data_IF_795868742083
#
_entry.id   IF_795868742083
#
_cell.length_a   1.000
_cell.length_b   1.000
_cell.length_c   1.000
_cell.angle_alpha   90.00
_cell.angle_beta   90.00
_cell.angle_gamma   90.00
#
_symmetry.space_group_name_H-M   'P 1'
#
loop_
_entity.id
_entity.type
_entity.pdbx_description
1 polymer ?
#
# COMPACT_ATOMS: atom_id res chain seq x y z
N UNK A 1 3.68 4.68 -13.30
CA UNK A 1 3.74 3.23 -12.02
C UNK A 1 3.21 2.21 -11.99
N UNK A 2 3.63 1.12 -11.43
CA UNK A 2 3.63 -0.38 -11.68
C UNK A 2 3.60 -0.35 -9.64
N UNK A 3 2.27 -1.23 -10.06
CA UNK A 3 1.94 -1.67 -8.15
C UNK A 3 2.56 -2.84 -8.26
N UNK A 4 3.21 -3.44 -7.81
CA UNK A 4 3.33 -5.17 -7.04
C UNK A 4 2.45 -5.60 -6.03
N UNK A 5 1.83 -6.60 -6.64
CA UNK A 5 0.44 -7.52 -5.66
C UNK A 5 0.73 -8.66 -5.52
N UNK A 6 0.12 -9.22 -4.06
CA UNK A 6 0.20 -10.93 -4.14
C UNK A 6 -1.72 -10.61 -3.80
N UNK A 7 -2.37 -11.85 -4.56
CA UNK A 7 -3.78 -11.93 -4.37
C UNK A 7 -3.79 -12.33 -2.56
N UNK A 8 -5.43 -11.73 -2.39
CA UNK A 8 -5.61 -11.68 -1.02
C UNK A 8 -4.49 -11.13 -0.01
N UNK A 9 -4.25 -10.08 -0.59
CA UNK A 9 -2.84 -8.86 0.42
C UNK A 9 -3.94 -7.65 -0.03
N UNK A 10 -3.22 -6.61 1.05
CA UNK A 10 -3.41 -4.90 1.78
C UNK A 10 -3.01 -4.46 0.47
N UNK A 11 -2.39 -4.96 -0.45
CA UNK A 11 -2.16 -4.73 -1.79
C UNK A 11 -3.57 -4.13 -2.89
N UNK A 12 -4.74 -4.72 -2.19
CA UNK A 12 -5.57 -4.59 -3.24
C UNK A 12 -6.30 -2.91 -2.62
N UNK A 13 -5.90 -2.17 -1.35
CA UNK A 13 -6.20 -1.20 -0.97
C UNK A 13 -5.56 -0.15 -2.20
N UNK A 14 -4.16 -0.31 -2.14
CA UNK A 14 -3.77 0.35 -3.60
C UNK A 14 -4.29 0.42 -4.51
N UNK A 15 -4.30 -0.75 -5.68
CA UNK A 15 -4.72 -0.99 -6.70
C UNK A 15 -6.11 -0.05 -6.77
N UNK A 16 -7.69 -0.66 -5.82
CA UNK A 16 -8.36 0.10 -5.47
C UNK A 16 -8.11 2.30 -5.87
N UNK A 17 -7.22 2.23 -4.90
CA UNK A 17 -7.11 3.70 -4.93
C UNK A 17 -6.54 4.25 -5.88
N UNK A 18 -5.50 3.37 -7.40
CA UNK A 18 -5.16 3.60 -8.24
C UNK A 18 -6.25 3.70 -8.90
N UNK A 19 -7.68 3.06 -9.35
CA UNK A 19 -8.50 3.21 -10.13
C UNK A 19 -9.46 4.07 -9.97
N UNK A 20 -9.43 4.43 -8.54
CA UNK A 20 -10.20 5.45 -8.13
C UNK A 20 -9.79 6.95 -8.98
N UNK A 21 -8.83 7.20 -8.71
CA UNK A 21 -7.53 8.12 -9.28
C UNK A 21 -7.42 8.19 -10.66
N UNK A 22 -7.93 7.19 -11.28
CA UNK A 22 -7.93 6.78 -12.70
C UNK A 22 -6.40 6.96 -13.30
N UNK A 23 -5.93 6.76 -12.46
CA UNK A 23 -4.07 7.01 -12.78
C UNK A 23 -3.72 6.00 -13.79
N UNK A 24 -2.21 6.84 -14.14
CA UNK A 24 -1.86 5.88 -15.07
C UNK A 24 -0.61 4.43 -14.43
N UNK A 25 -1.18 3.54 -15.19
CA UNK A 25 -0.05 2.36 -14.13
C UNK A 25 -0.77 1.03 -14.35
N UNK A 26 0.15 0.36 -13.91
CA UNK A 26 0.42 -1.26 -14.25
C UNK A 26 0.55 -2.02 -13.24
N UNK A 27 -0.28 -3.19 -13.21
CA UNK A 27 -0.07 -3.99 -12.17
C UNK A 27 0.98 -5.21 -12.58
N UNK A 28 1.61 -6.28 -11.41
CA UNK A 28 2.47 -7.42 -11.56
C UNK A 28 2.38 -7.96 -10.70
N UNK A 29 1.59 -9.63 -10.67
CA UNK A 29 1.43 -10.22 -9.38
C UNK A 29 3.16 -10.60 -9.33
N UNK A 30 2.93 -10.63 -7.64
CA UNK A 30 4.17 -11.41 -7.26
C UNK A 30 4.06 -12.89 -6.42
N UNK A 31 5.05 -13.39 -6.50
CA UNK A 31 5.11 -14.40 -5.32
C UNK A 31 6.39 -14.26 -4.25
N UNK A 32 5.38 -14.09 -2.77
CA UNK A 32 6.33 -13.70 -1.86
C UNK A 32 7.17 -14.64 -1.26
N UNK A 33 8.35 -14.46 -0.84
CA UNK A 33 9.15 -15.13 -0.56
C UNK A 33 9.78 -15.86 -0.88
N UNK A 34 10.01 -15.03 -2.22
CA UNK A 34 11.07 -15.58 -3.36
C UNK A 34 12.28 -14.73 -3.43
N UNK A 35 13.32 -14.95 -3.89
CA UNK A 35 14.57 -14.18 -4.27
C UNK A 35 14.32 -13.19 -5.28
N UNK A 36 13.68 -13.60 -6.29
CA UNK A 36 12.87 -12.89 -7.25
C UNK A 36 12.60 -11.88 -7.04
N UNK A 37 11.85 -11.71 -6.31
CA UNK A 37 10.73 -10.58 -5.63
C UNK A 37 11.30 -9.94 -4.56
N UNK A 38 12.30 -10.07 -3.66
CA UNK A 38 13.37 -9.52 -3.11
C UNK A 38 14.40 -8.63 -3.92
N UNK A 39 14.63 -8.82 -4.63
CA UNK A 39 15.40 -7.78 -6.43
C UNK A 39 15.10 -7.14 -6.03
N UNK A 40 13.41 -6.74 -6.44
CA UNK A 40 12.67 -5.54 -6.97
C UNK A 40 12.63 -4.99 -5.51
N UNK A 41 11.85 -5.39 -4.19
CA UNK A 41 11.89 -5.33 -3.12
C UNK A 41 12.48 -5.97 -2.06
N UNK A 42 13.71 -5.54 -1.50
CA UNK A 42 14.73 -5.99 -0.37
C UNK A 42 13.76 -6.54 0.73
N UNK A 43 12.50 -5.64 1.27
CA UNK A 43 12.02 -6.34 2.30
C UNK A 43 10.86 -7.10 2.21
N UNK A 44 10.72 -7.73 0.74
CA UNK A 44 9.74 -8.76 0.10
C UNK A 44 8.13 -8.68 0.32
N UNK A 45 7.89 -7.04 0.75
CA UNK A 45 6.41 -7.68 1.09
C UNK A 45 6.12 -6.41 0.19
N UNK A 46 4.56 -6.31 0.09
CA UNK A 46 3.53 -5.67 -0.97
C UNK A 46 2.26 -4.98 0.43
N UNK A 47 1.99 -3.78 -0.42
CA UNK A 47 2.52 -3.46 -2.12
C UNK A 47 3.69 -2.88 -1.75
N UNK A 48 4.25 -2.60 -3.18
CA UNK A 48 5.24 -1.96 -3.45
C UNK A 48 5.43 -0.98 -4.86
N UNK A 49 5.37 0.15 -5.26
CA UNK A 49 5.42 1.12 -6.19
C UNK A 49 6.38 1.43 -6.61
N UNK A 50 6.72 1.13 -7.69
CA UNK A 50 7.38 1.78 -8.73
C UNK A 50 7.10 3.17 -9.30
N UNK A 51 7.36 4.15 -9.00
CA UNK A 51 7.01 5.46 -9.91
C UNK A 51 8.36 6.20 -10.45
N UNK A 52 8.99 5.20 -10.97
CA UNK A 52 10.05 5.64 -12.37
C UNK A 52 11.33 5.47 -11.77
N UNK A 53 11.79 5.46 -10.25
CA UNK A 53 12.98 5.97 -9.55
C UNK A 53 14.03 4.32 -9.54
N UNK A 54 14.01 3.40 -10.53
CA UNK A 54 14.29 2.09 -10.36
C UNK A 54 14.05 1.39 -9.13
N UNK A 55 13.27 1.45 -8.62
CA UNK A 55 13.08 0.95 -6.99
C UNK A 55 11.87 0.90 -6.67
N UNK A 56 11.14 -0.14 -5.85
CA UNK A 56 9.99 -0.08 -5.61
C UNK A 56 10.10 0.45 -4.31
N UNK A 57 8.80 1.48 -3.72
CA UNK A 57 8.74 1.81 -3.08
C UNK A 57 7.80 1.19 -2.00
N UNK A 58 8.23 0.96 -0.73
CA UNK A 58 6.79 -0.02 0.18
C UNK A 58 5.98 1.06 0.74
N UNK A 59 5.12 0.50 2.01
CA UNK A 59 4.27 0.94 2.88
C UNK A 59 3.01 1.49 2.61
N UNK A 60 1.76 0.45 2.85
CA UNK A 60 0.78 1.02 2.66
C UNK A 60 -0.10 2.19 2.37
N UNK A 61 0.55 2.61 3.57
CA UNK A 61 -0.44 4.26 3.99
C UNK A 61 0.56 5.13 3.06
N UNK A 62 2.15 5.23 2.73
CA UNK A 62 3.00 5.88 2.12
C UNK A 62 2.29 5.90 1.10
N UNK A 63 2.36 4.63 0.49
CA UNK A 63 1.71 4.42 -1.22
C UNK A 63 0.53 5.34 -1.02
N UNK A 64 -0.85 5.09 -0.43
CA UNK A 64 -1.93 5.59 -0.76
C UNK A 64 -1.67 7.27 -0.19
N UNK A 65 -1.13 7.66 0.68
CA UNK A 65 -0.61 8.84 0.29
C UNK A 65 -0.02 9.81 -0.87
N UNK A 66 0.71 8.80 -1.01
CA UNK A 66 1.28 9.35 -2.71
C UNK A 66 0.41 9.34 -3.44
N UNK A 67 -0.64 8.75 -3.98
CA UNK A 67 -1.52 8.78 -4.81
C UNK A 67 -2.57 9.70 -4.32
N UNK A 68 -2.97 9.62 -3.27
CA UNK A 68 -4.31 10.92 -2.87
C UNK A 68 -3.35 12.25 -3.13
N UNK A 69 -1.76 12.56 -2.72
CA UNK A 69 -1.36 13.80 -3.10
C UNK A 69 -0.84 14.17 -4.34
N UNK A 70 -0.85 13.19 -5.48
CA UNK A 70 -0.77 13.00 -6.91
C UNK A 70 -1.85 13.16 -7.55
N UNK A 71 -2.70 13.00 -7.08
CA UNK A 71 -4.66 13.53 -7.79
C UNK A 71 -5.62 14.26 -6.75
N UNK A 72 -5.26 15.33 -6.57
CA UNK A 72 -5.68 16.00 -5.56
C UNK A 72 -6.92 16.19 -5.96
N UNK A 73 -7.22 16.50 -7.50
CA UNK A 73 -8.34 16.76 -8.14
C UNK A 73 -9.71 15.51 -8.00
N UNK A 74 -9.02 14.36 -7.12
CA UNK A 74 -9.90 13.22 -7.29
C UNK A 74 -10.87 13.51 -5.75
N UNK A 75 -10.26 14.21 -5.03
CA UNK A 75 -10.39 14.40 -3.43
C UNK A 75 -11.40 12.95 -3.14
N UNK A 76 -9.86 12.43 -3.10
CA UNK A 76 -9.94 11.10 -2.09
C UNK A 76 -9.17 10.91 -0.98
N UNK A 77 -8.80 12.15 -0.32
CA UNK A 77 -8.56 12.14 1.33
C UNK A 77 -8.70 13.10 2.03
N UNK A 78 -8.28 13.80 2.92
CA UNK A 78 -8.92 14.74 3.68
C UNK A 78 -9.21 16.00 3.50
N UNK A 79 -9.99 17.16 3.55
CA UNK A 79 -10.30 18.29 3.48
C UNK A 79 -8.68 19.44 4.08
N UNK A 80 -8.20 20.35 3.53
CA UNK A 80 -7.10 21.52 3.97
C UNK A 80 -6.73 21.75 5.04
N UNK A 81 -7.93 21.82 6.07
CA UNK A 81 -7.74 21.85 7.04
C UNK A 81 -7.07 20.93 8.67
N UNK A 82 -6.11 21.82 9.17
CA UNK A 82 -4.52 20.63 9.78
C UNK A 82 -5.84 20.10 10.17
N UNK A 83 -6.59 20.01 11.18
CA UNK A 83 -7.62 18.99 12.08
C UNK A 83 -8.22 17.65 10.76
N UNK A 84 -8.84 17.90 10.06
CA UNK A 84 -9.56 17.47 9.00
C UNK A 84 -8.31 16.14 8.67
N UNK A 85 -6.90 16.51 8.11
CA UNK A 85 -5.47 16.12 8.15
C UNK A 85 -5.50 15.11 8.95
N UNK A 86 -5.39 15.34 10.43
CA UNK A 86 -4.56 14.69 11.34
C UNK A 86 -5.57 13.28 11.49
N UNK A 87 -7.13 13.96 11.92
CA UNK A 87 -7.85 12.81 11.96
C UNK A 87 -7.94 11.74 10.33
N UNK A 88 -7.48 12.25 9.47
CA UNK A 88 -7.49 10.95 8.28
C UNK A 88 -5.85 10.52 8.56
N UNK A 89 -5.32 11.19 8.77
CA UNK A 89 -3.87 10.42 9.37
C UNK A 89 -3.55 9.02 10.58
N UNK A 90 -4.59 9.57 11.59
CA UNK A 90 -5.14 8.67 12.67
C UNK A 90 -5.57 7.84 11.92
N UNK A 91 -6.64 7.96 11.62
CA UNK A 91 -7.43 6.65 11.21
C UNK A 91 -6.57 5.34 10.21
N UNK A 92 -6.22 6.60 9.62
CA UNK A 92 -4.95 5.75 8.33
C UNK A 92 -3.81 4.80 8.77
N UNK A 93 -3.17 5.42 9.89
CA UNK A 93 -2.60 4.46 10.71
C UNK A 93 -2.69 3.51 11.37
N UNK A 94 -3.69 3.76 12.05
CA UNK A 94 -4.58 3.09 12.66
C UNK A 94 -4.67 1.72 12.05
N UNK A 95 -5.47 1.93 10.87
CA UNK A 95 -6.27 0.61 9.82
C UNK A 95 -5.30 -0.08 9.15
N UNK A 96 -3.94 0.32 9.09
CA UNK A 96 -2.96 0.59 8.47
C UNK A 96 -1.76 -0.56 9.28
N UNK A 97 -1.31 0.48 10.73
CA UNK A 97 -0.37 -0.25 11.49
C UNK A 97 -1.22 -1.19 12.80
N UNK A 98 -2.31 -1.12 13.30
CA UNK A 98 -3.03 -1.92 13.90
C UNK A 98 -3.87 -2.40 13.70
N UNK A 99 -4.54 -2.17 13.02
CA UNK A 99 -6.59 -3.06 12.88
C UNK A 99 -5.95 -3.89 11.75
N UNK A 100 -5.62 -3.67 10.89
CA UNK A 100 -5.35 -4.63 9.44
C UNK A 100 -4.04 -5.76 9.95
N UNK A 101 -3.15 -5.50 10.58
CA UNK A 101 -2.27 -6.37 11.25
C UNK A 101 -2.88 -7.76 11.89
N UNK A 102 -3.40 -7.09 12.66
CA UNK A 102 -4.38 -7.86 13.87
C UNK A 102 -4.60 -9.23 13.37
N UNK A 103 -4.89 -9.01 11.70
CA UNK A 103 -5.89 -10.19 10.99
C UNK A 103 -4.70 -11.35 11.16
N UNK A 104 -3.65 -11.35 10.68
CA UNK A 104 -2.01 -11.65 10.59
C UNK A 104 -2.59 -13.03 11.12
N UNK A 105 -3.12 -13.76 12.27
CA UNK A 105 -3.18 -14.69 12.89
C UNK A 105 -3.86 -15.68 12.33
N UNK A 106 -5.09 -14.97 11.38
CA UNK A 106 -5.96 -15.55 10.62
C UNK A 106 -5.49 -16.34 9.16
N UNK A 107 -4.56 -15.34 8.95
CA UNK A 107 -3.75 -15.50 7.33
C UNK A 107 -2.45 -16.18 7.73
N UNK A 108 -2.05 -16.32 8.28
CA UNK A 108 -0.29 -16.51 8.64
C UNK A 108 0.03 -17.24 10.36
N UNK A 109 -1.08 -18.44 10.33
CA UNK A 109 -1.03 -18.43 11.92
C UNK A 109 0.41 -19.04 12.56
N UNK A 110 1.23 -19.55 11.82
CA UNK A 110 2.41 -19.91 12.02
C UNK A 110 3.55 -19.10 12.39
N UNK A 111 2.79 -17.69 11.74
CA UNK A 111 4.17 -16.62 11.91
C UNK A 111 3.97 -15.94 13.19
N UNK A 112 2.99 -16.29 14.30
CA UNK A 112 2.42 -15.69 15.43
C UNK A 112 3.47 -16.96 16.39
N UNK A 113 3.86 -17.92 16.36
CA UNK A 113 4.79 -18.98 16.95
C UNK A 113 6.17 -18.76 16.49
N UNK A 114 6.79 -17.65 16.22
CA UNK A 114 7.85 -17.59 16.20
C UNK A 114 8.38 -16.19 16.69
#
# INVERSE_FOLDING_TARGET
>A
MKLYYAPGTCAVACWIALEWAKADYEVEKVQLGTDEYRKINPLGAVPALDIGEGRARSELAAILRYILNKYPEKDLGADESPEDKFQFDEIMAFMTGDFHPAFEALFVPAGLTT
#
